data_IF_994185597351
#
_entry.id   IF_994185597351
#
_cell.length_a   1.000
_cell.length_b   1.000
_cell.length_c   1.000
_cell.angle_alpha   90.00
_cell.angle_beta   90.00
_cell.angle_gamma   90.00
#
_symmetry.space_group_name_H-M   'P 1'
#
loop_
_entity.id
_entity.type
_entity.pdbx_description
1 polymer ?
#
# COMPACT_ATOMS: atom_id res chain seq x y z
N UNK A 1 12.65 4.26 15.82
CA UNK A 1 13.79 4.43 15.00
C UNK A 1 13.63 5.83 14.51
N UNK A 2 12.97 7.02 14.51
CA UNK A 2 12.94 8.20 14.65
C UNK A 2 14.15 8.94 15.20
N UNK A 3 14.35 8.37 16.75
CA UNK A 3 14.98 8.86 17.71
C UNK A 3 16.58 8.21 17.81
N UNK A 4 16.52 7.68 16.49
CA UNK A 4 18.29 6.87 16.34
C UNK A 4 18.63 7.78 15.60
N UNK A 5 18.20 8.26 13.99
CA UNK A 5 18.27 9.08 13.11
C UNK A 5 18.31 10.29 13.16
N UNK A 6 19.09 11.00 12.16
CA UNK A 6 19.26 12.38 12.33
C UNK A 6 18.64 12.78 11.26
N UNK A 7 17.89 13.83 11.00
CA UNK A 7 17.25 14.92 9.54
C UNK A 7 16.16 13.54 9.40
N UNK A 8 15.05 13.25 10.67
CA UNK A 8 14.09 12.71 10.21
C UNK A 8 12.73 13.40 10.45
N UNK A 9 12.13 13.75 9.84
CA UNK A 9 10.40 14.01 9.83
C UNK A 9 9.45 13.15 10.18
N UNK A 10 9.27 13.30 11.35
CA UNK A 10 7.84 12.45 11.76
C UNK A 10 6.61 12.59 10.77
N UNK A 11 5.83 11.70 10.96
CA UNK A 11 4.24 11.51 10.41
C UNK A 11 3.72 10.91 10.76
N UNK A 12 2.19 11.11 11.39
CA UNK A 12 1.00 10.56 11.84
C UNK A 12 0.37 10.34 11.08
N UNK A 13 -0.88 9.12 10.99
CA UNK A 13 -1.72 9.00 9.99
C UNK A 13 -2.78 10.78 9.81
N UNK A 14 -3.06 10.91 9.04
CA UNK A 14 -4.11 12.22 8.41
C UNK A 14 -3.22 13.69 8.47
N UNK A 15 -1.68 13.28 8.75
CA UNK A 15 -1.21 14.64 8.58
C UNK A 15 -0.38 14.41 7.32
N UNK A 16 -0.38 15.86 6.77
CA UNK A 16 0.49 16.20 5.45
C UNK A 16 1.55 17.11 5.65
N UNK A 17 2.66 16.53 5.21
CA UNK A 17 3.90 17.73 4.89
C UNK A 17 4.45 17.40 4.11
N UNK A 18 5.45 18.50 4.15
CA UNK A 18 6.33 19.10 2.77
C UNK A 18 7.60 19.32 3.20
N UNK A 19 8.73 18.60 2.49
CA UNK A 19 10.22 18.61 2.71
C UNK A 19 10.69 18.60 1.56
N UNK A 20 11.54 19.88 1.25
CA UNK A 20 12.01 20.19 0.38
C UNK A 20 10.92 20.46 -0.68
N UNK A 21 10.96 19.94 -2.17
CA UNK A 21 9.67 19.63 -3.57
C UNK A 21 8.86 18.94 -3.22
N UNK A 22 9.11 17.87 -2.57
CA UNK A 22 8.32 16.41 -2.01
C UNK A 22 6.80 16.75 -0.99
N UNK A 23 5.89 16.22 -1.45
CA UNK A 23 4.81 16.91 -0.04
C UNK A 23 4.54 15.08 -0.19
N UNK A 24 4.14 15.07 1.22
CA UNK A 24 3.46 13.69 1.55
C UNK A 24 2.07 13.70 2.65
N UNK A 25 1.33 13.00 2.34
CA UNK A 25 0.16 12.75 2.98
C UNK A 25 0.00 11.36 3.47
N UNK A 26 0.12 11.01 5.63
CA UNK A 26 -0.03 9.81 5.45
C UNK A 26 -1.51 9.56 5.44
N UNK A 27 -1.76 8.05 5.70
CA UNK A 27 -3.06 7.51 5.53
C UNK A 27 -2.64 6.45 6.29
N UNK A 28 -3.78 5.99 7.27
CA UNK A 28 -3.91 4.83 8.03
C UNK A 28 -4.05 3.42 7.37
N UNK A 29 -2.97 3.00 7.61
CA UNK A 29 -2.47 1.24 6.80
C UNK A 29 -2.33 0.45 8.53
N UNK A 30 -3.96 -0.30 8.05
CA UNK A 30 -4.07 -1.72 9.50
C UNK A 30 -4.90 -2.92 8.59
N UNK A 31 -4.91 -3.57 9.54
CA UNK A 31 -5.63 -4.74 8.98
C UNK A 31 -6.89 -4.73 9.41
N UNK A 32 -7.87 -5.69 8.76
CA UNK A 32 -9.45 -5.54 9.09
C UNK A 32 -9.52 -7.29 9.28
N UNK A 33 -8.95 -8.18 8.59
CA UNK A 33 -9.25 -9.54 8.66
C UNK A 33 -8.12 -10.61 8.31
N UNK A 34 -6.76 -9.81 8.47
CA UNK A 34 -5.64 -10.57 8.33
C UNK A 34 -5.42 -10.73 9.92
N UNK A 35 -5.10 -11.98 10.50
CA UNK A 35 -5.84 -12.69 12.14
C UNK A 35 -3.92 -13.07 12.00
N UNK A 36 -3.46 -12.24 13.27
CA UNK A 36 -2.36 -13.36 13.88
C UNK A 36 -2.57 -14.31 15.24
N UNK A 37 -3.93 -13.95 15.50
CA UNK A 37 -4.54 -14.47 16.52
C UNK A 37 -6.13 -14.66 16.25
N UNK A 38 -6.59 -15.68 15.29
CA UNK A 38 -7.97 -15.50 15.14
C UNK A 38 -8.86 -15.62 16.46
N UNK A 39 -8.36 -16.66 17.22
CA UNK A 39 -9.73 -16.97 18.32
C UNK A 39 -9.76 -15.90 19.33
N UNK A 40 -8.70 -14.85 19.47
CA UNK A 40 -8.75 -13.36 19.98
C UNK A 40 -9.34 -12.37 19.80
N UNK A 41 -9.26 -12.35 18.19
CA UNK A 41 -9.41 -11.40 17.27
C UNK A 41 -8.42 -9.90 16.66
N UNK A 42 -7.21 -10.72 17.16
CA UNK A 42 -5.81 -9.73 17.22
C UNK A 42 -5.56 -9.96 15.91
N UNK A 43 -5.20 -9.35 15.03
CA UNK A 43 -4.83 -9.08 13.63
C UNK A 43 -3.34 -8.88 13.59
N UNK A 44 -2.67 -8.57 12.16
CA UNK A 44 -0.85 -8.52 12.46
C UNK A 44 -0.61 -7.10 12.32
N UNK A 45 -1.74 -6.29 11.78
CA UNK A 45 -1.50 -4.55 12.16
C UNK A 45 -2.28 -3.96 12.63
N UNK A 46 -2.63 -3.94 13.44
CA UNK A 46 -3.69 -2.97 14.20
C UNK A 46 -3.83 -1.75 14.24
N UNK A 47 -4.88 -0.96 14.11
CA UNK A 47 -5.27 0.50 13.26
C UNK A 47 -4.39 1.18 14.71
N UNK A 48 -4.44 0.78 15.89
CA UNK A 48 -3.18 1.67 17.08
C UNK A 48 -2.37 1.86 16.96
N UNK A 49 -1.63 1.01 16.22
CA UNK A 49 0.41 0.87 15.64
C UNK A 49 -0.05 2.32 15.16
N UNK A 50 -0.72 2.86 14.68
CA UNK A 50 0.13 4.28 14.08
C UNK A 50 0.48 3.62 12.65
N UNK A 51 0.11 2.87 11.83
CA UNK A 51 1.16 2.65 10.67
C UNK A 51 0.38 3.19 9.52
N UNK A 52 1.28 3.61 8.66
CA UNK A 52 1.17 4.74 7.36
C UNK A 52 1.17 4.46 6.29
N UNK A 53 0.34 4.51 5.28
CA UNK A 53 0.24 4.59 3.67
C UNK A 53 0.88 6.00 3.05
N UNK A 54 1.52 6.06 2.26
CA UNK A 54 1.74 7.67 2.01
C UNK A 54 1.58 7.69 0.54
N UNK A 55 0.80 8.93 0.53
CA UNK A 55 0.23 9.64 -1.09
C UNK A 55 1.43 10.86 -1.00
N UNK A 56 2.41 10.20 -2.33
CA UNK A 56 3.92 11.36 -2.83
C UNK A 56 3.30 11.99 -3.66
N UNK A 57 3.21 13.39 -3.58
CA UNK A 57 3.35 14.28 -4.08
C UNK A 57 5.04 15.00 -4.86
N UNK A 58 5.64 14.68 -6.26
CA UNK A 58 6.64 15.33 -6.42
C UNK A 58 6.63 15.25 -7.87
N UNK A 59 6.73 16.78 -8.61
CA UNK A 59 6.97 17.53 -9.61
C UNK A 59 5.43 17.12 -10.68
N UNK A 60 4.68 17.42 -10.11
CA UNK A 60 2.90 16.97 -10.29
C UNK A 60 2.36 15.47 -10.40
N UNK A 61 3.59 14.57 -10.31
CA UNK A 61 3.01 13.41 -9.91
C UNK A 61 2.53 13.06 -8.29
N UNK A 62 1.90 11.93 -8.31
CA UNK A 62 1.41 11.38 -7.34
C UNK A 62 1.20 10.25 -7.16
N UNK A 63 2.05 9.57 -6.29
CA UNK A 63 2.61 8.41 -5.97
C UNK A 63 1.87 7.82 -4.86
N UNK A 64 1.15 6.52 -4.54
CA UNK A 64 0.55 6.27 -3.43
C UNK A 64 1.12 4.88 -3.04
N UNK A 65 1.98 4.98 -1.86
CA UNK A 65 2.07 3.41 -1.60
C UNK A 65 1.57 3.10 -0.29
N UNK A 66 0.79 1.90 -0.42
CA UNK A 66 0.11 0.91 0.99
C UNK A 66 0.11 0.50 1.81
N UNK A 67 1.88 0.71 1.75
CA UNK A 67 2.46 -0.58 2.94
C UNK A 67 2.29 -1.30 3.53
N UNK A 68 2.28 -2.37 4.50
CA UNK A 68 1.28 -3.45 4.97
C UNK A 68 -0.05 -3.08 5.74
N UNK A 69 -1.55 -3.05 4.64
CA UNK A 69 -2.37 -2.71 4.92
C UNK A 69 -3.13 -3.56 4.41
N UNK A 70 -4.51 -4.08 4.62
CA UNK A 70 -5.86 -3.96 3.97
C UNK A 70 -6.17 -3.62 2.87
N UNK A 71 -7.13 -2.98 2.32
CA UNK A 71 -8.10 -2.42 1.48
C UNK A 71 -8.88 -1.28 2.68
N UNK A 72 -8.36 -0.45 3.42
CA UNK A 72 -9.23 0.36 4.23
C UNK A 72 -9.66 1.02 3.99
N UNK A 73 -11.13 1.50 4.55
CA UNK A 73 -12.11 3.35 3.95
C UNK A 73 -11.42 4.09 3.31
N UNK A 74 -10.58 4.28 3.94
CA UNK A 74 -9.62 5.37 4.00
C UNK A 74 -8.89 5.90 2.77
N UNK A 75 -8.55 4.27 2.19
CA UNK A 75 -8.27 4.41 0.77
C UNK A 75 -8.99 4.81 -0.58
N UNK A 76 -10.23 4.88 0.10
CA UNK A 76 -11.12 4.98 -1.37
C UNK A 76 -11.33 6.72 -1.74
N UNK A 77 -10.75 7.63 -0.94
CA UNK A 77 -10.06 8.94 -1.35
C UNK A 77 -8.91 8.98 -1.94
N UNK A 78 -8.15 8.05 -1.97
CA UNK A 78 -6.52 8.49 -2.41
C UNK A 78 -7.13 9.04 -3.95
N UNK A 79 -6.42 9.95 -4.39
CA UNK A 79 -6.19 10.33 -5.99
C UNK A 79 -4.66 10.17 -6.05
N UNK A 80 -4.34 9.08 -6.97
CA UNK A 80 -2.63 8.88 -7.64
C UNK A 80 -2.86 8.28 -9.12
N UNK A 81 -1.59 8.80 -9.31
CA UNK A 81 -1.26 8.62 -10.95
C UNK A 81 -0.73 7.28 -10.53
N UNK A 82 0.35 6.83 -9.76
CA UNK A 82 0.70 5.68 -9.46
C UNK A 82 0.86 5.06 -8.14
N UNK A 83 -0.27 3.54 -8.08
CA UNK A 83 -0.12 2.37 -7.03
C UNK A 83 0.48 1.53 -6.64
N UNK A 84 1.48 1.87 -5.63
CA UNK A 84 2.15 0.36 -5.31
C UNK A 84 1.30 -0.42 -4.23
N UNK A 85 0.70 -1.49 -4.41
CA UNK A 85 0.08 -2.26 -3.70
C UNK A 85 0.30 -3.97 -3.22
N UNK A 86 0.52 -3.87 -2.00
CA UNK A 86 0.52 -5.36 -1.53
C UNK A 86 -0.31 -6.20 -1.98
N UNK A 87 0.66 -7.77 -2.56
CA UNK A 87 -0.99 -8.58 -2.83
C UNK A 87 -0.61 -10.17 -2.66
N UNK A 88 0.04 -10.17 -1.68
CA UNK A 88 0.10 -12.08 -0.79
C UNK A 88 -0.72 -12.54 0.14
N UNK A 89 -1.70 -11.52 0.17
CA UNK A 89 -2.53 -12.30 1.22
C UNK A 89 -2.86 -12.16 2.64
N UNK A 90 -0.75 -12.41 2.96
CA UNK A 90 -0.89 -13.00 4.67
C UNK A 90 -1.26 -12.04 5.28
N UNK A 91 -0.24 -11.10 5.36
CA UNK A 91 -0.42 -9.90 6.20
C UNK A 91 -1.32 -8.70 5.71
N UNK A 92 -1.44 -8.35 4.58
CA UNK A 92 -2.13 -7.56 3.76
C UNK A 92 -3.11 -7.61 2.68
N UNK A 93 -3.60 -7.18 1.67
CA UNK A 93 -4.19 -7.45 0.69
C UNK A 93 -3.89 -8.81 0.02
N UNK A 94 -4.98 -9.31 -0.29
CA UNK A 94 -5.00 -10.51 -1.07
C UNK A 94 -5.23 -10.04 -2.70
N UNK A 95 -4.68 -10.97 -3.94
CA UNK A 95 -4.70 -10.28 -5.16
C UNK A 95 -6.47 -9.34 -5.70
N UNK A 96 -7.12 -10.22 -4.99
CA UNK A 96 -8.57 -9.65 -5.37
C UNK A 96 -8.88 -8.71 -4.88
N UNK A 97 -8.22 -8.25 -3.19
CA UNK A 97 -8.67 -6.78 -2.13
C UNK A 97 -7.46 -6.03 -3.05
N UNK A 98 -6.45 -6.12 -3.45
CA UNK A 98 -5.45 -5.57 -3.92
C UNK A 98 -6.49 -5.03 -5.66
N UNK A 99 -7.00 -5.30 -6.28
CA UNK A 99 -7.63 -5.16 -7.67
C UNK A 99 -8.61 -4.67 -7.29
N UNK A 100 -9.24 -4.67 -6.01
CA UNK A 100 -10.76 -3.60 -6.28
C UNK A 100 -10.02 -2.14 -5.65
N UNK A 101 -9.21 -2.21 -4.63
CA UNK A 101 -8.48 -0.83 -4.40
C UNK A 101 -8.14 0.04 -5.59
N UNK A 102 -7.16 -0.59 -6.04
CA UNK A 102 -6.76 -0.33 -7.45
C UNK A 102 -7.96 -0.29 -8.71
N UNK A 103 -9.01 -0.89 -9.07
CA UNK A 103 -10.05 -0.34 -9.61
C UNK A 103 -11.20 1.16 -8.77
N UNK A 104 -11.05 0.83 -7.91
CA UNK A 104 -11.92 1.70 -7.53
C UNK A 104 -10.85 3.31 -7.42
N UNK A 105 -9.62 3.76 -7.29
CA UNK A 105 -8.73 4.39 -7.39
C UNK A 105 -8.41 5.03 -8.24
N UNK A 106 -8.97 3.84 -9.15
CA UNK A 106 -8.30 4.19 -10.99
C UNK A 106 -6.96 4.74 -11.36
N UNK A 107 -5.75 4.69 -10.74
CA UNK A 107 -4.61 5.06 -11.30
C UNK A 107 -4.10 4.95 -12.66
N UNK A 108 -3.23 5.65 -12.96
CA UNK A 108 -2.71 5.32 -14.52
C UNK A 108 -1.70 3.70 -14.56
N UNK A 109 -1.24 3.96 -13.51
CA UNK A 109 -0.16 2.91 -13.21
C UNK A 109 -0.32 2.10 -11.86
N UNK A 110 -0.08 0.30 -11.94
CA UNK A 110 -0.38 -0.23 -10.81
C UNK A 110 0.90 -1.30 -10.27
N UNK A 111 1.14 -1.23 -9.56
CA UNK A 111 2.72 -1.68 -9.30
C UNK A 111 2.28 -2.77 -7.89
N UNK A 112 2.62 -4.47 -8.27
CA UNK A 112 2.07 -4.92 -7.08
C UNK A 112 3.39 -5.23 -6.32
N UNK A 113 3.13 -5.31 -4.75
CA UNK A 113 4.17 -5.64 -4.10
C UNK A 113 4.18 -6.68 -3.72
N UNK A 114 5.29 -7.44 -2.36
CA UNK A 114 4.72 -7.93 -1.06
C UNK A 114 4.95 -9.56 -1.66
N UNK A 115 5.17 -9.57 -2.63
CA UNK A 115 5.44 -11.23 -3.14
C UNK A 115 6.65 -11.67 -3.64
N UNK A 116 6.82 -13.19 -4.15
CA UNK A 116 8.23 -13.46 -4.75
C UNK A 116 9.21 -13.96 -3.68
N UNK A 117 9.48 -13.56 -2.38
CA UNK A 117 10.54 -13.88 -1.87
C UNK A 117 10.43 -14.64 -0.45
N UNK A 118 10.01 -13.72 0.60
CA UNK A 118 9.79 -14.73 2.18
C UNK A 118 8.23 -14.98 1.76
N UNK A 119 7.53 -14.40 1.54
CA UNK A 119 5.54 -14.54 1.12
C UNK A 119 4.94 -14.91 -0.18
N UNK A 120 4.21 -15.65 -0.18
CA UNK A 120 3.29 -15.79 -1.90
C UNK A 120 4.52 -16.15 -3.33
N UNK A 121 4.14 -15.72 -4.31
CA UNK A 121 5.08 -16.25 -5.29
C UNK A 121 4.83 -14.85 -6.21
N UNK A 122 5.10 -15.37 -7.69
CA UNK A 122 4.66 -14.57 -8.70
C UNK A 122 3.04 -14.61 -9.10
N UNK A 123 2.95 -15.76 -8.90
CA UNK A 123 1.05 -16.27 -9.37
C UNK A 123 0.29 -15.16 -8.39
N UNK A 124 0.56 -14.39 -7.66
CA UNK A 124 -0.36 -13.53 -6.52
C UNK A 124 -0.33 -12.55 -7.85
N UNK A 125 0.88 -11.75 -8.15
CA UNK A 125 0.89 -10.81 -8.72
C UNK A 125 0.23 -10.77 -10.26
N UNK A 126 0.69 -11.72 -10.98
CA UNK A 126 -0.34 -12.34 -12.21
C UNK A 126 -1.96 -12.31 -12.00
N UNK A 127 -2.24 -12.94 -10.91
CA UNK A 127 -3.21 -13.14 -10.82
C UNK A 127 -4.32 -11.25 -10.51
N UNK A 128 -3.26 -10.69 -9.72
CA UNK A 128 -3.53 -9.34 -9.40
C UNK A 128 -3.66 -9.04 -10.83
N UNK A 129 -3.01 -8.58 -11.91
CA UNK A 129 -2.61 -7.86 -12.93
C UNK A 129 -4.30 -8.24 -13.98
N UNK A 130 -4.59 -9.80 -13.89
CA UNK A 130 -5.81 -10.29 -14.68
C UNK A 130 -7.02 -9.55 -13.98
N UNK A 131 -7.01 -9.13 -12.37
CA UNK A 131 -8.14 -8.54 -11.94
C UNK A 131 -8.56 -7.19 -11.98
N UNK A 132 -7.41 -6.60 -12.42
CA UNK A 132 -7.41 -4.93 -12.72
C UNK A 132 -8.05 -4.68 -14.25
N UNK A 133 -9.28 -3.83 -13.94
CA UNK A 133 -9.63 -3.27 -14.87
C UNK A 133 -8.83 -2.97 -16.15
N UNK A 134 -9.71 -3.23 -16.95
CA UNK A 134 -9.07 -2.02 -19.03
C UNK A 134 -8.73 -0.69 -18.77
N UNK A 135 -7.56 -0.27 -19.04
CA UNK A 135 -7.20 1.22 -19.02
C UNK A 135 -6.26 1.42 -17.72
N UNK A 136 -6.17 0.77 -16.96
CA UNK A 136 -5.18 0.81 -15.86
C UNK A 136 -3.40 -0.17 -16.75
N UNK A 137 -2.65 0.06 -16.27
CA UNK A 137 -1.42 -0.33 -16.74
C UNK A 137 -0.97 -0.70 -15.44
N UNK A 138 -0.71 -2.18 -15.06
CA UNK A 138 -0.61 -2.73 -14.48
C UNK A 138 1.09 -3.71 -14.48
N UNK A 139 1.94 -2.78 -14.05
CA UNK A 139 3.26 -3.03 -14.14
C UNK A 139 3.79 -4.15 -12.98
N UNK A 140 4.55 -5.56 -13.52
CA UNK A 140 4.96 -6.20 -12.68
C UNK A 140 6.53 -6.56 -12.83
N UNK A 141 7.41 -5.76 -11.40
CA UNK A 141 8.69 -5.65 -11.67
C UNK A 141 9.62 -6.41 -11.33
N UNK A 142 9.98 -7.04 -12.11
CA UNK A 142 11.83 -7.91 -11.89
C UNK A 142 12.26 -7.78 -10.68
N UNK A 143 12.82 -9.05 -10.33
CA UNK A 143 13.66 -8.73 -9.02
C UNK A 143 14.90 -8.46 -9.80
N UNK A 144 15.99 -7.34 -9.66
CA UNK A 144 17.52 -7.47 -9.96
C UNK A 144 18.34 -8.49 -9.05
N UNK A 145 19.32 -9.22 -9.70
CA UNK A 145 19.82 -10.08 -8.61
C UNK A 145 21.57 -9.29 -8.74
#
# INVERSE_FOLDING_TARGET
VAKAMQNVVEIAPGEVKTVGNVKMAAYPAYNINKYRDPARGVVFHPRQDGRVAYLIELEGVKIFHAGDSDFVPEFKEVKADVVLVPVSGVYVMTPSEAAEFVNAVEPRVAIPMHYGSIVASEKEAQEFKRLVKPGIEVVVLQREI
#
